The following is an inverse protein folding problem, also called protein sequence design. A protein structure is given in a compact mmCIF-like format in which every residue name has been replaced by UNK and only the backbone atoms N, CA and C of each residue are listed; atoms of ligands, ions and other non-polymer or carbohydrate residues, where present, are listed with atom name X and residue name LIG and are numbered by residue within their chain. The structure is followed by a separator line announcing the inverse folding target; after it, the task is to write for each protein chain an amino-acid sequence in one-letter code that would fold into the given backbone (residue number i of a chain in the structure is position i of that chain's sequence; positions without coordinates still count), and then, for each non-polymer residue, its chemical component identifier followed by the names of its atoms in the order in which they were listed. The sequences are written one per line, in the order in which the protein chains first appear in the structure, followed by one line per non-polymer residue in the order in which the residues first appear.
data_IF_888018856488
#
_entry.id   IF_888018856488
#
_cell.length_a   1.000
_cell.length_b   1.000
_cell.length_c   1.000
_cell.angle_alpha   90.00
_cell.angle_beta   90.00
_cell.angle_gamma   90.00
#
_symmetry.space_group_name_H-M   'P 1'
#
loop_
_entity.id
_entity.type
_entity.pdbx_description
1 polymer ?
#
# COMPACT_ATOMS: atom_id res chain seq x y z
N UNK A 1 25.33 -5.06 24.98
CA UNK A 1 25.49 -5.99 24.44
C UNK A 1 26.94 -6.93 24.07
N UNK A 2 27.42 -7.46 25.30
CA UNK A 2 29.11 -7.99 24.69
C UNK A 2 28.79 -8.36 22.84
N UNK A 3 29.96 -8.17 22.16
CA UNK A 3 30.70 -8.57 20.79
C UNK A 3 29.48 -9.13 19.52
N UNK A 4 29.01 -7.86 18.97
CA UNK A 4 28.36 -8.23 17.86
C UNK A 4 29.40 -7.92 16.63
N UNK A 5 29.47 -9.52 16.30
CA UNK A 5 30.66 -9.48 14.91
C UNK A 5 30.03 -8.57 14.08
N UNK A 6 30.72 -7.63 13.66
CA UNK A 6 30.55 -6.72 12.67
C UNK A 6 30.11 -7.73 11.34
N UNK A 7 29.34 -8.02 10.70
CA UNK A 7 28.81 -8.55 9.72
C UNK A 7 29.78 -8.60 8.16
N UNK A 8 30.63 -9.46 7.98
CA UNK A 8 31.74 -9.36 6.64
C UNK A 8 30.77 -8.87 5.15
N UNK A 9 30.95 -8.08 4.95
CA UNK A 9 30.67 -7.37 3.55
C UNK A 9 30.99 -8.03 2.45
N UNK A 10 30.15 -8.82 1.69
CA UNK A 10 30.62 -10.26 0.28
C UNK A 10 29.89 -9.77 -0.76
N UNK A 11 30.06 -10.67 -2.20
CA UNK A 11 29.52 -10.03 -3.21
C UNK A 11 28.10 -10.97 -2.90
N UNK A 12 27.44 -11.83 -3.96
CA UNK A 12 26.42 -12.57 -3.81
C UNK A 12 26.65 -13.98 -3.51
N UNK A 13 27.68 -14.29 -4.11
CA UNK A 13 28.50 -15.94 -3.65
C UNK A 13 28.94 -15.81 -2.76
N UNK A 14 28.92 -14.90 -1.50
CA UNK A 14 29.66 -15.09 -0.51
C UNK A 14 30.85 -14.70 -0.45
N UNK A 15 32.00 -14.47 -1.62
CA UNK A 15 33.03 -13.56 -1.42
C UNK A 15 33.36 -12.58 -0.40
N UNK A 16 34.23 -12.70 0.58
CA UNK A 16 34.56 -10.96 1.03
C UNK A 16 35.35 -10.20 0.35
N UNK A 17 34.59 -8.97 0.60
CA UNK A 17 35.68 -7.65 -0.21
C UNK A 17 35.67 -7.00 0.51
N UNK A 18 36.99 -6.07 0.43
CA UNK A 18 37.95 -5.42 1.42
C UNK A 18 37.34 -4.03 1.53
N UNK A 19 36.32 -3.81 0.58
CA UNK A 19 36.10 -2.06 0.67
C UNK A 19 34.72 -2.51 -0.30
N UNK A 20 34.03 -1.88 0.00
CA UNK A 20 32.09 -1.51 -0.15
C UNK A 20 32.59 -0.79 -1.44
N UNK A 21 33.30 0.69 -1.31
CA UNK A 21 33.39 2.12 -1.73
C UNK A 21 34.20 2.12 -2.66
N UNK A 22 35.26 1.05 -3.44
CA UNK A 22 35.79 1.04 -4.42
C UNK A 22 36.11 0.22 -5.88
N UNK A 23 36.03 0.81 -7.15
CA UNK A 23 35.69 -0.15 -8.15
C UNK A 23 37.55 0.07 -8.85
N UNK A 24 37.72 -1.20 -9.31
CA UNK A 24 38.75 -1.47 -10.40
C UNK A 24 38.97 -1.06 -11.50
N UNK A 25 40.18 -0.26 -11.28
CA UNK A 25 40.43 0.67 -12.62
C UNK A 25 41.49 0.50 -13.03
N UNK A 26 41.88 0.90 -14.61
CA UNK A 26 43.43 0.66 -14.83
C UNK A 26 43.74 2.17 -15.61
N UNK A 27 45.22 2.60 -15.21
CA UNK A 27 44.92 3.81 -14.87
C UNK A 27 47.06 3.31 -15.62
N UNK A 28 47.40 4.04 -17.02
CA UNK A 28 47.96 5.08 -17.17
C UNK A 28 49.89 5.04 -16.00
N UNK A 29 50.45 4.40 -16.41
CA UNK A 29 51.50 5.51 -14.96
C UNK A 29 52.38 6.80 -16.05
N UNK A 30 51.65 7.29 -17.27
CA UNK A 30 51.85 8.36 -17.22
C UNK A 30 50.74 9.50 -17.24
N UNK A 31 49.54 8.80 -16.12
CA UNK A 31 48.32 10.05 -15.48
C UNK A 31 48.70 10.08 -14.32
N UNK A 32 49.04 11.40 -14.14
CA UNK A 32 49.23 12.01 -12.82
C UNK A 32 48.13 11.43 -11.07
N UNK A 33 48.74 10.94 -10.87
CA UNK A 33 47.66 10.62 -9.17
C UNK A 33 46.20 11.07 -9.30
N UNK A 34 46.07 12.55 -9.21
CA UNK A 34 44.52 13.47 -9.36
C UNK A 34 43.85 13.30 -10.58
N UNK A 35 44.21 13.08 -11.82
CA UNK A 35 43.65 12.54 -12.99
C UNK A 35 42.47 11.84 -13.08
N UNK A 36 41.68 12.23 -13.52
CA UNK A 36 40.11 11.65 -13.24
C UNK A 36 39.99 10.42 -14.82
N UNK A 37 41.44 10.07 -15.73
CA UNK A 37 41.79 9.47 -16.51
C UNK A 37 42.00 7.76 -16.62
N UNK A 38 40.70 7.08 -15.71
CA UNK A 38 41.23 5.80 -15.49
C UNK A 38 39.72 5.05 -16.18
N UNK A 39 39.78 3.85 -16.78
CA UNK A 39 39.30 3.26 -17.29
C UNK A 39 38.60 1.75 -16.16
N UNK A 40 37.59 1.91 -16.03
CA UNK A 40 36.67 0.27 -15.49
C UNK A 40 36.96 -0.82 -16.32
N UNK A 41 37.08 -1.80 -15.24
CA UNK A 41 37.27 -3.43 -16.04
C UNK A 41 36.06 -3.44 -15.85
N UNK A 42 36.07 -5.11 -16.87
CA UNK A 42 35.09 -5.64 -16.85
C UNK A 42 34.93 -6.69 -15.79
N UNK A 43 36.08 -6.90 -15.73
CA UNK A 43 36.49 -7.93 -14.06
C UNK A 43 36.05 -7.53 -13.27
N UNK A 44 35.73 -6.32 -12.93
CA UNK A 44 35.28 -6.09 -11.52
C UNK A 44 33.76 -6.43 -10.94
N UNK A 45 33.66 -7.59 -10.89
CA UNK A 45 32.60 -8.20 -10.23
C UNK A 45 32.12 -7.62 -9.31
N UNK A 46 32.13 -6.97 -8.27
CA UNK A 46 31.29 -5.91 -7.60
C UNK A 46 31.17 -4.82 -7.75
N UNK A 47 31.71 -4.04 -8.49
CA UNK A 47 30.77 -2.84 -9.54
C UNK A 47 29.60 -3.75 -10.25
N UNK A 48 30.12 -4.79 -11.07
CA UNK A 48 29.26 -5.13 -11.84
C UNK A 48 27.35 -5.85 -11.26
N UNK A 49 27.88 -6.46 -10.48
CA UNK A 49 26.38 -7.13 -9.48
C UNK A 49 26.15 -5.95 -8.64
N UNK A 50 26.64 -4.85 -8.29
CA UNK A 50 26.02 -4.15 -7.51
C UNK A 50 25.37 -2.66 -8.42
N UNK A 51 25.50 -2.80 -9.48
CA UNK A 51 24.88 -1.66 -10.62
C UNK A 51 23.81 -2.87 -11.06
N UNK A 52 23.94 -4.16 -11.29
CA UNK A 52 23.04 -4.36 -12.41
C UNK A 52 21.61 -4.87 -11.25
N UNK A 53 22.05 -5.39 -10.09
CA UNK A 53 21.22 -5.22 -8.94
C UNK A 53 20.40 -4.28 -8.95
N UNK A 54 21.05 -3.06 -8.35
CA UNK A 54 20.42 -1.40 -8.63
C UNK A 54 19.48 -1.18 -9.54
N UNK A 55 19.61 -1.74 -10.76
CA UNK A 55 18.67 -1.86 -12.45
C UNK A 55 17.43 -2.27 -11.68
N UNK A 56 17.67 -3.25 -11.50
CA UNK A 56 16.68 -4.45 -11.03
C UNK A 56 15.73 -3.95 -10.28
N UNK A 57 16.04 -3.65 -8.79
CA UNK A 57 15.32 -3.15 -7.79
C UNK A 57 13.85 -2.53 -8.08
N UNK A 58 13.38 -2.10 -9.26
CA UNK A 58 12.41 -1.80 -9.59
C UNK A 58 11.06 -3.18 -10.09
N UNK A 59 10.42 -3.46 -9.68
CA UNK A 59 9.19 -4.21 -10.08
C UNK A 59 7.91 -3.51 -10.67
N UNK A 60 6.82 -4.04 -11.40
CA UNK A 60 5.97 -2.84 -11.85
C UNK A 60 5.06 -2.94 -10.49
N UNK A 61 4.58 -1.52 -10.32
CA UNK A 61 3.43 -1.20 -8.95
C UNK A 61 2.55 -1.71 -9.73
N UNK A 62 1.58 -1.81 -8.51
CA UNK A 62 -0.14 -2.31 -8.49
C UNK A 62 -0.97 -1.35 -9.64
N UNK A 63 -1.93 -1.68 -10.69
CA UNK A 63 -2.33 -0.99 -11.60
C UNK A 63 -3.20 0.06 -10.35
N UNK A 64 -4.18 -0.56 -9.57
CA UNK A 64 -4.50 0.41 -8.07
C UNK A 64 -3.87 -0.05 -7.21
N UNK A 65 -4.50 0.86 -6.28
CA UNK A 65 -3.61 0.87 -5.09
C UNK A 65 -2.04 0.60 -4.85
N UNK A 66 -1.44 1.26 -5.75
CA UNK A 66 -0.11 1.22 -5.74
C UNK A 66 0.64 1.95 -4.17
N UNK A 67 0.13 2.99 -3.79
CA UNK A 67 0.61 3.47 -2.49
C UNK A 67 -0.06 2.92 -1.12
N UNK A 68 0.55 2.31 -0.67
CA UNK A 68 -0.17 1.63 0.85
C UNK A 68 0.76 1.38 1.93
N UNK A 69 0.18 1.18 2.71
CA UNK A 69 1.01 1.24 4.21
C UNK A 69 0.48 -0.42 4.90
N UNK A 70 1.26 -0.83 5.05
CA UNK A 70 0.83 -2.17 6.30
C UNK A 70 1.21 -2.90 7.48
N UNK A 71 0.62 -3.54 8.15
CA UNK A 71 1.22 -3.95 9.71
C UNK A 71 0.81 -5.44 9.35
N UNK A 72 1.71 -5.85 10.52
CA UNK A 72 1.20 -7.35 11.01
C UNK A 72 0.48 -7.07 12.36
N UNK A 73 -0.67 -8.10 12.44
CA UNK A 73 -1.02 -7.79 13.87
C UNK A 73 -2.28 -9.34 13.96
N UNK A 74 -2.86 -9.45 14.68
CA UNK A 74 -3.44 -10.96 15.47
C UNK A 74 -5.08 -10.43 15.43
N UNK A 75 -5.91 -10.93 14.26
CA UNK A 75 -7.42 -11.64 14.85
C UNK A 75 -7.49 -12.28 15.69
N UNK A 76 -8.82 -12.18 16.70
CA UNK A 76 -8.98 -12.92 17.81
C UNK A 76 -10.84 -12.96 17.72
N UNK A 77 -11.19 -14.23 18.00
CA UNK A 77 -12.60 -14.61 17.79
C UNK A 77 -13.10 -13.91 19.26
N UNK A 78 -14.02 -13.12 19.44
CA UNK A 78 -14.76 -12.62 20.70
C UNK A 78 -15.88 -13.47 20.93
N UNK A 79 -16.41 -13.58 19.40
CA UNK A 79 -18.02 -13.93 19.50
C UNK A 79 -18.07 -15.81 18.94
N UNK A 80 -18.82 -16.49 19.33
CA UNK A 80 -19.07 -17.53 18.44
C UNK A 80 -19.98 -17.31 17.30
N UNK A 81 -20.07 -17.92 16.50
CA UNK A 81 -20.86 -17.96 14.97
C UNK A 81 -20.54 -19.05 14.26
N UNK A 82 -20.21 -19.99 14.97
CA UNK A 82 -19.87 -21.30 14.32
C UNK A 82 -21.05 -21.97 13.27
N UNK A 83 -22.38 -21.61 14.00
CA UNK A 83 -23.59 -21.56 13.58
C UNK A 83 -23.77 -20.73 12.12
N UNK A 84 -22.95 -20.25 11.53
CA UNK A 84 -22.94 -19.34 10.30
C UNK A 84 -22.07 -20.06 9.37
N UNK A 85 -20.95 -20.47 10.24
CA UNK A 85 -19.68 -21.00 9.01
C UNK A 85 -18.90 -22.20 10.04
N UNK A 86 -18.34 -23.01 8.56
CA UNK A 86 -17.31 -23.94 9.59
C UNK A 86 -15.93 -23.19 9.11
N UNK A 87 -15.84 -22.19 9.24
CA UNK A 87 -14.27 -21.50 8.81
C UNK A 87 -13.17 -21.51 10.46
N UNK A 88 -12.14 -22.32 10.13
CA UNK A 88 -11.54 -22.60 11.41
C UNK A 88 -10.86 -21.32 12.21
N UNK A 89 -10.82 -20.38 11.50
CA UNK A 89 -9.68 -19.74 12.07
C UNK A 89 -11.37 -18.34 13.06
N UNK A 90 -12.75 -18.66 12.14
CA UNK A 90 -13.43 -18.06 12.84
C UNK A 90 -14.23 -18.70 13.78
N UNK A 91 -14.04 -20.07 14.40
CA UNK A 91 -14.23 -21.04 15.02
C UNK A 91 -13.69 -21.29 16.43
N UNK A 92 -13.97 -21.06 17.50
CA UNK A 92 -13.24 -21.13 19.13
C UNK A 92 -13.16 -19.68 19.77
N UNK A 93 -13.61 -19.34 20.65
CA UNK A 93 -13.91 -18.11 21.68
C UNK A 93 -12.07 -17.90 21.89
N UNK A 94 -11.39 -16.65 21.81
CA UNK A 94 -10.17 -16.35 22.10
C UNK A 94 -8.97 -17.40 21.23
N UNK A 95 -9.48 -17.78 19.94
CA UNK A 95 -8.79 -18.20 19.28
C UNK A 95 -8.12 -17.11 18.48
N UNK A 96 -7.03 -17.14 18.41
CA UNK A 96 -5.96 -16.23 17.50
C UNK A 96 -5.42 -16.60 16.20
N UNK A 97 -5.36 -15.68 15.49
CA UNK A 97 -4.65 -15.84 14.27
C UNK A 97 -3.79 -14.74 13.62
N UNK A 98 -2.28 -14.79 13.00
CA UNK A 98 -1.82 -13.81 12.62
C UNK A 98 -2.24 -13.12 11.07
N UNK A 99 -2.23 -12.23 11.26
CA UNK A 99 -2.91 -11.17 9.91
C UNK A 99 -2.14 -9.65 9.46
N UNK A 100 -1.87 -9.91 8.22
CA UNK A 100 -1.03 -8.73 7.51
C UNK A 100 -1.87 -7.81 7.26
N UNK A 101 -2.40 -6.46 7.76
CA UNK A 101 -2.65 -5.62 7.00
C UNK A 101 -1.89 -4.68 5.69
N UNK A 102 -2.58 -4.12 4.97
CA UNK A 102 -2.19 -3.37 3.84
C UNK A 102 -3.43 -2.22 3.49
N UNK A 103 -3.76 -1.51 4.03
CA UNK A 103 -4.63 -0.07 3.61
C UNK A 103 -3.85 0.68 2.45
N UNK A 104 -4.62 1.16 1.24
CA UNK A 104 -4.16 2.16 0.48
C UNK A 104 -4.89 3.11 0.23
N UNK A 105 -4.28 4.14 -0.73
CA UNK A 105 -5.47 4.70 -1.69
C UNK A 105 -5.24 4.41 -3.06
N UNK A 106 -6.42 4.34 -4.13
CA UNK A 106 -6.38 4.00 -5.62
C UNK A 106 -6.09 4.38 -6.33
N UNK A 107 -6.05 5.04 -6.41
CA UNK A 107 -6.02 5.95 -7.82
C UNK A 107 -4.76 6.74 -8.32
N UNK A 108 -3.49 6.89 -7.26
CA UNK A 108 -2.60 7.47 -6.89
C UNK A 108 -1.24 6.61 -7.15
N UNK A 109 -0.53 6.65 -8.08
CA UNK A 109 1.15 6.01 -8.33
C UNK A 109 1.82 5.55 -6.56
N UNK A 110 2.57 4.81 -6.75
CA UNK A 110 3.64 4.64 -5.38
C UNK A 110 4.12 6.05 -4.92
N UNK A 111 4.66 6.58 -5.82
CA UNK A 111 5.22 8.41 -5.06
C UNK A 111 3.68 9.59 -4.94
N UNK A 112 2.67 8.94 -4.80
CA UNK A 112 1.25 9.59 -4.61
C UNK A 112 1.50 10.38 -2.97
N UNK A 113 0.86 11.53 -2.48
CA UNK A 113 0.10 11.44 -1.41
C UNK A 113 -0.69 10.95 -1.00
N UNK A 114 -0.55 10.28 0.46
CA UNK A 114 -1.70 9.68 1.33
C UNK A 114 -3.03 10.37 1.80
N UNK A 115 -2.59 11.51 1.52
CA UNK A 115 -4.17 12.30 2.39
C UNK A 115 -4.98 12.75 0.51
N UNK A 116 -4.57 12.23 -0.28
CA UNK A 116 -5.32 12.56 -1.43
C UNK A 116 -7.09 11.95 -1.32
N UNK A 117 -8.26 12.70 -1.76
CA UNK A 117 -9.50 12.27 -1.76
C UNK A 117 -9.50 11.12 -2.66
N UNK A 118 -9.86 9.96 -1.66
CA UNK A 118 -9.62 8.96 -2.47
C UNK A 118 -10.42 7.48 -1.66
N UNK A 119 -11.07 6.87 -2.28
CA UNK A 119 -11.02 5.18 -1.67
C UNK A 119 -10.00 4.72 -0.89
N UNK A 120 -10.12 3.93 0.48
CA UNK A 120 -8.80 3.29 1.18
C UNK A 120 -9.45 1.79 1.25
N UNK A 121 -7.98 1.29 0.56
CA UNK A 121 -8.31 -0.07 0.36
C UNK A 121 -7.62 -0.98 1.23
N UNK A 122 -8.69 -2.08 2.05
CA UNK A 122 -8.52 -3.17 2.20
C UNK A 122 -9.88 -3.36 3.03
N UNK A 123 -10.81 -4.06 2.57
CA UNK A 123 -12.29 -4.23 2.96
C UNK A 123 -12.83 -2.34 2.88
N UNK A 124 -13.29 -2.66 0.99
CA UNK A 124 -13.84 -1.00 1.29
C UNK A 124 -13.99 -0.11 2.03
N UNK A 125 -13.28 1.10 2.19
CA UNK A 125 -13.63 1.86 3.17
C UNK A 125 -15.19 2.34 2.90
N UNK A 126 -15.98 2.33 1.81
CA UNK A 126 -16.90 2.74 2.07
C UNK A 126 -18.10 0.97 2.01
N UNK A 127 -19.22 0.89 2.17
CA UNK A 127 -20.05 -0.09 2.35
C UNK A 127 -20.65 -0.35 0.44
N UNK A 128 -20.16 0.47 -0.25
CA UNK A 128 -20.79 0.62 -1.97
C UNK A 128 -19.28 0.95 -3.03
N UNK A 129 -19.54 0.90 -3.66
CA UNK A 129 -18.56 1.47 -5.17
C UNK A 129 -19.22 1.91 -6.21
N UNK A 130 -18.77 2.17 -6.92
CA UNK A 130 -18.73 2.80 -8.22
C UNK A 130 -19.69 2.55 -9.52
N UNK A 131 -19.25 0.99 -9.68
CA UNK A 131 -19.96 -0.14 -10.15
C UNK A 131 -20.63 -1.28 -9.31
N UNK A 132 -21.35 -1.89 -10.27
CA UNK A 132 -22.16 -2.85 -10.04
C UNK A 132 -21.41 -4.22 -11.09
N UNK A 133 -21.05 -4.21 -12.69
CA UNK A 133 -20.80 -4.88 -13.71
C UNK A 133 -19.69 -4.67 -13.63
N UNK A 134 -18.75 -5.84 -13.67
CA UNK A 134 -17.00 -5.98 -13.32
C UNK A 134 -16.44 -5.38 -14.79
N UNK A 135 -16.92 -5.27 -16.20
CA UNK A 135 -16.60 -5.13 -17.21
C UNK A 135 -16.17 -3.10 -17.12
N UNK A 136 -16.86 -2.81 -16.60
CA UNK A 136 -16.48 -1.12 -16.20
C UNK A 136 -15.44 -1.00 -15.74
N UNK A 137 -14.54 -1.97 -15.19
CA UNK A 137 -13.56 -1.97 -13.58
C UNK A 137 -12.51 -1.00 -14.63
N UNK A 138 -12.58 -1.51 -15.29
CA UNK A 138 -11.17 -0.54 -16.79
C UNK A 138 -11.07 0.80 -16.85
N UNK A 139 -12.57 0.94 -17.15
CA UNK A 139 -12.84 2.55 -17.85
C UNK A 139 -12.82 3.39 -16.49
N UNK A 140 -13.79 3.05 -15.06
CA UNK A 140 -13.70 3.87 -13.95
C UNK A 140 -12.51 3.74 -13.11
N UNK A 141 -11.39 2.66 -13.50
CA UNK A 141 -10.27 3.09 -13.33
C UNK A 141 -9.37 4.47 -13.89
N UNK A 142 -9.57 4.23 -15.32
CA UNK A 142 -9.32 4.95 -16.42
C UNK A 142 -9.60 6.36 -16.04
N UNK A 143 -10.83 7.10 -15.89
CA UNK A 143 -11.29 8.23 -15.33
C UNK A 143 -10.95 9.35 -14.13
N UNK A 144 -10.53 8.41 -13.67
CA UNK A 144 -9.56 8.40 -11.76
C UNK A 144 -8.27 9.26 -12.41
N UNK A 145 -7.80 8.41 -13.89
CA UNK A 145 -5.90 8.33 -13.98
C UNK A 145 -5.78 9.75 -14.42
N UNK A 146 -4.68 9.54 -15.45
CA UNK A 146 -4.09 10.87 -16.12
C UNK A 146 -4.55 10.28 -17.03
N UNK A 147 -4.91 11.83 -17.75
CA UNK A 147 -5.21 11.83 -19.53
C UNK A 147 -4.12 11.38 -20.16
N UNK A 148 -4.17 10.67 -21.09
CA UNK A 148 -3.42 9.95 -22.07
C UNK A 148 -2.64 10.15 -22.90
N UNK A 149 -2.75 12.00 -23.17
CA UNK A 149 -2.43 12.74 -23.82
C UNK A 149 -1.25 13.86 -23.09
N UNK A 150 -2.00 14.05 -22.02
CA UNK A 150 -1.43 14.96 -21.07
C UNK A 150 -0.60 14.71 -19.71
N UNK A 151 -0.85 13.60 -19.72
CA UNK A 151 -0.39 12.74 -17.81
C UNK A 151 -0.66 13.39 -16.77
N UNK A 152 -2.00 14.54 -16.84
CA UNK A 152 -2.45 15.10 -15.99
C UNK A 152 -3.93 14.92 -15.33
N UNK A 153 -4.27 15.05 -13.87
CA UNK A 153 -5.27 14.77 -13.47
C UNK A 153 -6.81 15.49 -14.87
N UNK A 154 -7.68 14.73 -15.34
CA UNK A 154 -8.27 15.33 -15.81
C UNK A 154 -10.01 14.92 -15.24
N UNK A 155 -10.72 16.26 -14.92
CA UNK A 155 -11.94 16.49 -13.86
C UNK A 155 -12.91 16.00 -15.37
N UNK A 156 -12.87 16.40 -16.47
CA UNK A 156 -13.80 15.96 -17.86
C UNK A 156 -14.12 14.30 -17.87
N UNK A 157 -12.78 13.93 -17.67
CA UNK A 157 -12.81 12.40 -17.89
C UNK A 157 -13.28 11.53 -16.79
N UNK A 158 -13.35 12.00 -15.52
CA UNK A 158 -13.90 11.95 -14.34
C UNK A 158 -15.17 11.90 -14.08
N UNK A 159 -15.94 13.11 -14.54
CA UNK A 159 -16.95 13.27 -14.45
C UNK A 159 -18.31 12.52 -15.90
N UNK A 160 -17.14 12.84 -16.72
CA UNK A 160 -18.12 12.27 -17.92
C UNK A 160 -18.29 10.60 -17.90
N UNK A 161 -17.52 10.07 -17.33
CA UNK A 161 -17.35 8.63 -16.73
C UNK A 161 -19.02 8.64 -15.82
N UNK A 162 -19.03 9.50 -14.79
CA UNK A 162 -20.04 9.09 -13.58
C UNK A 162 -21.41 9.74 -14.05
N UNK A 163 -21.03 10.70 -14.77
CA UNK A 163 -22.71 10.90 -15.84
C UNK A 163 -23.49 10.23 -16.37
N UNK A 164 -22.79 9.57 -16.77
CA UNK A 164 -23.05 8.55 -17.99
C UNK A 164 -22.81 6.91 -17.12
N UNK A 165 -22.81 7.14 -16.32
CA UNK A 165 -23.14 5.51 -15.36
C UNK A 165 -23.56 5.87 -13.68
N UNK A 166 -24.57 6.29 -13.78
CA UNK A 166 -25.48 6.99 -12.56
C UNK A 166 -25.50 5.61 -11.38
N UNK A 167 -25.21 4.58 -11.06
CA UNK A 167 -25.02 3.06 -10.25
C UNK A 167 -24.25 3.87 -8.88
N UNK A 168 -23.41 4.35 -9.59
CA UNK A 168 -22.17 4.28 -8.70
C UNK A 168 -22.39 6.25 -7.99
N UNK A 169 -23.89 6.83 -8.18
CA UNK A 169 -23.78 8.03 -7.25
C UNK A 169 -23.57 7.92 -5.54
N UNK A 170 -24.12 6.73 -5.23
CA UNK A 170 -23.94 6.63 -3.93
C UNK A 170 -22.39 6.94 -3.25
N UNK A 171 -21.89 5.89 -4.12
CA UNK A 171 -20.13 5.96 -3.55
C UNK A 171 -19.66 7.30 -4.21
N UNK A 172 -19.83 7.98 -4.84
CA UNK A 172 -20.11 9.46 -5.45
C UNK A 172 -19.69 10.36 -4.10
N UNK A 173 -21.50 10.10 -3.46
CA UNK A 173 -21.40 10.95 -2.20
C UNK A 173 -20.41 10.92 -1.15
N UNK A 174 -20.20 9.22 -0.95
CA UNK A 174 -19.85 9.35 0.70
C UNK A 174 -17.95 9.71 -0.31
N UNK A 175 -17.39 9.42 -1.09
CA UNK A 175 -16.35 10.25 -1.52
C UNK A 175 -15.85 11.66 -1.42
N UNK A 176 -16.73 12.33 -1.83
CA UNK A 176 -16.77 13.53 -2.00
C UNK A 176 -17.54 14.43 -0.53
N UNK A 177 -17.97 13.35 0.08
CA UNK A 177 -18.10 13.79 2.15
C UNK A 177 -16.70 14.10 2.77
N UNK A 178 -16.44 14.14 3.80
CA UNK A 178 -15.28 14.42 4.76
C UNK A 178 -14.78 12.91 4.56
N UNK A 179 -15.81 11.95 4.07
CA UNK A 179 -15.12 10.12 4.75
C UNK A 179 -13.67 9.93 3.37
N UNK A 180 -14.05 10.93 1.95
CA UNK A 180 -12.94 10.53 1.41
C UNK A 180 -11.49 10.37 1.54
N UNK A 181 -11.52 11.82 3.03
CA UNK A 181 -10.57 12.05 3.37
C UNK A 181 -10.02 11.46 4.76
N UNK A 182 -9.21 10.13 5.16
CA UNK A 182 -9.23 10.08 6.70
C UNK A 182 -8.34 11.05 7.27
N UNK A 183 -8.63 10.61 8.65
CA UNK A 183 -7.45 11.77 9.26
C UNK A 183 -6.07 10.77 9.59
N UNK A 184 -6.48 9.81 9.16
CA UNK A 184 -5.35 8.60 9.34
C UNK A 184 -6.30 7.29 9.33
N UNK A 185 -5.41 5.92 8.78
CA UNK A 185 -5.93 4.81 8.66
C UNK A 185 -5.91 3.75 9.57
N UNK A 186 -6.05 4.46 11.08
CA UNK A 186 -6.39 4.09 12.27
C UNK A 186 -7.80 4.48 12.62
N UNK A 187 -8.18 5.09 12.36
CA UNK A 187 -9.41 6.14 12.54
C UNK A 187 -10.43 6.28 10.83
N UNK A 188 -10.32 4.78 10.56
CA UNK A 188 -11.02 4.48 9.22
C UNK A 188 -11.89 3.48 9.71
N UNK A 189 -12.96 2.80 9.18
CA UNK A 189 -13.78 1.37 9.07
C UNK A 189 -13.64 0.66 7.99
N UNK A 190 -13.68 -0.19 7.76
CA UNK A 190 -13.39 -1.30 6.36
C UNK A 190 -14.87 -2.15 6.58
N UNK A 191 -15.21 -2.76 4.80
CA UNK A 191 -16.57 -3.25 4.93
C UNK A 191 -15.90 -4.32 3.55
N UNK A 192 -16.92 -4.84 3.92
CA UNK A 192 -16.24 -6.19 2.58
C UNK A 192 -16.86 -5.88 1.36
N UNK A 193 -17.97 -4.65 1.19
CA UNK A 193 -18.41 -4.35 -0.31
C UNK A 193 -19.93 -5.13 -0.74
N UNK A 194 -18.82 -6.60 -0.97
CA UNK A 194 -19.56 -7.39 -1.90
C UNK A 194 -20.21 -8.14 -0.67
N UNK A 195 -21.50 -8.78 -1.04
CA UNK A 195 -21.96 -9.97 -0.40
C UNK A 195 -21.49 -11.27 -0.46
N UNK A 196 -21.08 -11.77 1.01
CA UNK A 196 -20.60 -13.42 0.65
C UNK A 196 -21.42 -13.84 1.07
N UNK A 197 -20.93 -15.52 0.95
CA UNK A 197 -21.61 -16.80 1.84
C UNK A 197 -20.45 -17.37 2.96
N UNK A 198 -21.03 -17.57 4.18
CA UNK A 198 -20.87 -17.87 5.31
C UNK A 198 -21.13 -19.55 4.66
N UNK A 199 -20.30 -20.70 4.74
CA UNK A 199 -21.17 -22.01 4.49
C UNK A 199 -20.39 -22.87 5.72
N UNK A 200 -21.33 -23.62 6.17
CA UNK A 200 -21.24 -24.85 7.54
C UNK A 200 -21.12 -25.85 6.62
N UNK A 201 -20.78 -27.32 7.73
CA UNK A 201 -20.27 -28.47 7.36
C UNK A 201 -21.16 -29.41 6.47
N UNK A 202 -22.79 -29.05 6.51
CA UNK A 202 -23.29 -29.57 5.73
C UNK A 202 -23.80 -28.88 4.82
N UNK A 203 -23.45 -28.23 4.08
CA UNK A 203 -23.48 -27.14 2.87
C UNK A 203 -24.54 -25.75 2.84
N UNK A 204 -24.75 -25.92 4.00
CA UNK A 204 -26.21 -24.81 4.29
C UNK A 204 -25.08 -23.54 4.32
N UNK A 205 -26.03 -22.33 3.70
CA UNK A 205 -24.93 -21.20 3.73
C UNK A 205 -25.96 -19.76 4.44
N UNK A 206 -25.36 -18.79 4.62
CA UNK A 206 -25.84 -17.23 5.15
C UNK A 206 -24.97 -16.42 4.29
N UNK A 207 -26.10 -15.59 4.01
CA UNK A 207 -25.07 -14.21 3.50
C UNK A 207 -25.03 -13.45 4.15
N UNK A 208 -23.76 -12.62 4.06
CA UNK A 208 -22.71 -11.96 5.33
C UNK A 208 -22.28 -10.56 4.58
N UNK A 209 -22.30 -9.56 5.26
CA UNK A 209 -21.36 -8.18 4.81
C UNK A 209 -20.25 -8.09 6.00
N UNK A 210 -18.99 -8.30 6.14
CA UNK A 210 -18.47 -7.90 6.97
C UNK A 210 -17.67 -6.34 7.22
N UNK A 211 -17.99 -6.14 8.69
CA UNK A 211 -17.52 -5.02 8.73
C UNK A 211 -16.52 -4.83 9.87
N UNK A 212 -15.60 -4.05 9.67
CA UNK A 212 -13.91 -3.88 10.75
C UNK A 212 -14.68 -2.02 11.24
N UNK A 213 -14.47 -2.24 12.49
CA UNK A 213 -15.17 -0.78 12.71
C UNK A 213 -14.04 -0.69 14.01
N UNK A 214 -13.04 0.68 13.49
CA UNK A 214 -12.02 1.16 14.27
C UNK A 214 -12.12 1.38 15.84
N UNK A 215 -11.66 0.89 16.73
CA UNK A 215 -11.57 1.48 18.32
C UNK A 215 -11.01 2.47 18.42
N UNK A 216 -10.56 3.38 17.13
CA UNK A 216 -9.73 4.40 17.82
C UNK A 216 -11.12 6.07 16.64
N UNK A 217 -12.21 5.13 15.99
CA UNK A 217 -13.26 6.28 16.32
C UNK A 217 -13.26 6.72 14.59
N UNK A 218 -14.37 6.78 13.85
CA UNK A 218 -14.04 7.42 12.58
C UNK A 218 -13.20 9.13 13.00
N UNK A 219 -12.33 9.63 11.96
CA UNK A 219 -11.83 10.83 12.05
C UNK A 219 -11.43 11.49 10.31
N UNK A 220 -11.70 12.28 10.10
CA UNK A 220 -11.66 12.91 8.71
C UNK A 220 -10.68 13.97 8.39
N UNK A 221 -10.22 14.40 7.66
CA UNK A 221 -9.70 15.73 7.35
C UNK A 221 -10.44 16.51 6.51
N UNK A 222 -10.38 18.08 6.75
CA UNK A 222 -11.26 18.52 5.57
C UNK A 222 -9.81 19.14 4.34
N UNK A 223 -10.74 18.92 3.22
CA UNK A 223 -9.92 19.30 2.35
C UNK A 223 -8.64 20.80 2.56
N UNK A 224 -8.69 21.43 2.80
CA UNK A 224 -7.46 22.26 3.12
C UNK A 224 -6.39 21.73 4.00
N UNK A 225 -7.03 21.10 4.95
CA UNK A 225 -5.93 20.51 5.89
C UNK A 225 -5.04 18.71 5.09
N UNK A 226 -5.87 18.14 4.19
CA UNK A 226 -5.41 17.49 3.12
C UNK A 226 -4.67 18.12 2.72
N UNK A 227 -4.51 18.85 2.02
CA UNK A 227 -3.78 19.72 0.79
C UNK A 227 -2.56 20.26 1.26
N UNK A 228 -2.90 20.46 2.14
CA UNK A 228 -1.55 21.04 3.11
C UNK A 228 -0.60 19.94 3.03
N UNK A 229 -1.17 18.99 4.24
CA UNK A 229 -0.40 17.60 4.31
C UNK A 229 0.27 16.98 2.92
N UNK A 230 -0.90 16.94 1.73
CA UNK A 230 -0.33 16.65 0.75
C UNK A 230 0.97 16.96 0.36
N UNK A 231 1.86 18.18 0.35
CA UNK A 231 2.81 19.09 0.13
C UNK A 231 3.78 19.21 1.36
N UNK A 232 3.27 18.93 2.82
CA UNK A 232 4.10 18.71 3.66
C UNK A 232 4.79 17.65 4.17
N UNK A 233 3.83 16.34 4.19
CA UNK A 233 4.24 15.17 4.48
C UNK A 233 3.35 14.21 3.16
N UNK A 234 3.49 13.81 2.23
CA UNK A 234 3.27 12.98 1.74
C UNK A 234 3.19 11.68 2.06
N UNK A 235 3.33 11.04 3.13
CA UNK A 235 3.86 9.91 4.02
C UNK A 235 2.62 10.28 5.16
N UNK A 236 1.96 10.75 5.26
CA UNK A 236 1.45 10.79 6.78
C UNK A 236 0.89 10.06 7.18
N UNK A 237 -0.12 9.43 6.66
CA UNK A 237 -0.52 7.91 6.90
C UNK A 237 0.50 6.95 7.52
N UNK A 238 0.92 6.40 6.44
CA UNK A 238 2.37 6.02 6.78
C UNK A 238 3.13 6.29 8.05
N UNK A 239 3.56 7.10 8.33
CA UNK A 239 4.43 7.89 9.35
C UNK A 239 3.86 7.80 10.33
N UNK A 240 2.29 8.38 10.34
CA UNK A 240 1.49 7.48 11.77
C UNK A 240 1.14 6.71 12.34
N UNK A 241 0.94 5.23 11.29
CA UNK A 241 1.05 3.94 11.80
C UNK A 241 1.95 3.90 12.34
N UNK A 242 3.36 3.81 11.64
CA UNK A 242 4.56 3.15 11.98
C UNK A 242 5.11 3.83 13.32
N UNK A 243 4.53 4.91 13.80
CA UNK A 243 5.13 5.75 15.05
C UNK A 243 3.98 5.30 15.80
N UNK A 244 3.16 5.27 15.51
CA UNK A 244 1.85 4.29 16.76
C UNK A 244 2.44 3.04 17.46
N UNK A 245 2.38 2.65 16.15
CA UNK A 245 3.05 1.08 16.79
C UNK A 245 4.79 0.93 17.32
N UNK A 246 5.44 1.59 17.07
CA UNK A 246 6.73 1.80 17.17
C UNK A 246 6.71 2.26 19.12
N UNK A 247 5.23 3.07 19.19
CA UNK A 247 5.28 3.78 20.67
C UNK A 247 4.46 2.64 21.34
N UNK A 248 4.08 1.56 20.80
CA UNK A 248 2.91 0.28 21.45
C UNK A 248 1.39 1.31 21.55
N UNK A 249 1.36 1.95 20.24
CA UNK A 249 -0.12 2.37 20.39
C UNK A 249 -0.81 1.57 19.24
N UNK A 250 -1.34 0.08 19.55
CA UNK A 250 -1.75 -0.39 18.54
C UNK A 250 -3.07 -0.25 18.04
N UNK A 251 -3.27 -0.01 16.98
CA UNK A 251 -4.98 0.04 16.56
C UNK A 251 -5.42 -0.97 16.31
N UNK A 252 -6.83 -1.14 16.52
CA UNK A 252 -7.70 -2.33 16.56
C UNK A 252 -8.89 -1.72 16.40
#
# INVERSE_FOLDING_TARGET
MPGKNTPTYTLAEGCPIASSSTAQTFRSSNTPASSAKSLVLLQDTQLIETLAHFLRERIPERVVHALAVGAWGEFEVIKDISSLTSAKFLNGVGKKSKVLLRISTVAPQAGGAETQRDVRGTHFYQPVFFIRDPIKFPSVNRSHKKNPATNAGDNTMFWDYHNNNQEGTHAIMILFSNRGIPASIRTLNSYSGHTYKLVNDDGSFTYVKFHFKSNQGVKNLKQAEADKLAGENPDYHSDDLFGSIEKGDFPS
#
